data_IF_914562514037
#
_entry.id   IF_914562514037
#
_cell.length_a   1.000
_cell.length_b   1.000
_cell.length_c   1.000
_cell.angle_alpha   90.00
_cell.angle_beta   90.00
_cell.angle_gamma   90.00
#
_symmetry.space_group_name_H-M   'P 1'
#
loop_
_entity.id
_entity.type
_entity.pdbx_description
1 polymer ?
#
# COMPACT_ATOMS: atom_id res chain seq x y z
N UNK A 1 -3.93 -13.62 -4.78
CA UNK A 1 -5.16 -12.73 -4.46
C UNK A 1 -5.27 -11.35 -4.38
N UNK A 2 -5.48 -11.21 -5.76
CA UNK A 2 -5.28 -9.52 -5.57
C UNK A 2 -6.42 -9.46 -6.75
N UNK A 3 -7.60 -9.42 -5.82
CA UNK A 3 -8.79 -8.81 -6.97
C UNK A 3 -9.91 -8.10 -6.20
N UNK A 4 -9.37 -7.14 -5.23
CA UNK A 4 -10.12 -6.32 -4.41
C UNK A 4 -9.43 -4.49 -4.26
N UNK A 5 -8.16 -4.45 -5.53
CA UNK A 5 -8.22 -2.97 -6.17
C UNK A 5 -8.78 -3.15 -6.87
N UNK A 6 -9.47 -1.28 -7.53
CA UNK A 6 -9.65 -1.48 -9.17
C UNK A 6 -8.16 -1.71 -9.73
N UNK A 7 -7.67 -2.29 -9.98
CA UNK A 7 -6.48 -2.49 -10.71
C UNK A 7 -6.59 -2.04 -12.13
N UNK A 8 -8.17 -1.62 -12.43
CA UNK A 8 -8.49 -1.28 -14.10
C UNK A 8 -8.69 0.33 -13.94
N UNK A 9 -8.42 1.33 -14.68
CA UNK A 9 -9.10 2.95 -14.89
C UNK A 9 -9.71 2.92 -15.88
N UNK A 10 -10.09 1.64 -16.87
CA UNK A 10 -11.19 1.43 -17.86
C UNK A 10 -12.06 1.07 -17.15
N UNK A 11 -13.54 1.82 -18.01
CA UNK A 11 -15.06 1.70 -17.58
C UNK A 11 -15.48 2.08 -18.99
N UNK A 12 -16.50 1.00 -18.86
CA UNK A 12 -16.87 0.85 -19.92
C UNK A 12 -18.41 1.74 -20.10
N UNK A 13 -18.60 2.41 -20.64
CA UNK A 13 -19.49 3.62 -20.95
C UNK A 13 -20.46 3.55 -22.33
N UNK A 14 -21.48 4.03 -22.32
CA UNK A 14 -22.56 3.84 -23.68
C UNK A 14 -21.96 5.66 -23.86
N UNK A 15 -21.81 5.27 -25.98
CA UNK A 15 -21.41 6.49 -26.55
C UNK A 15 -22.39 7.35 -26.31
N UNK A 16 -23.54 7.23 -25.97
CA UNK A 16 -24.69 8.41 -26.09
C UNK A 16 -24.22 8.95 -24.31
N UNK A 17 -23.35 8.71 -23.55
CA UNK A 17 -22.94 9.29 -22.41
C UNK A 17 -22.13 9.91 -22.94
N UNK A 18 -20.47 9.36 -23.68
CA UNK A 18 -19.63 9.78 -24.34
C UNK A 18 -19.71 11.32 -24.80
N UNK A 19 -20.78 11.21 -26.30
CA UNK A 19 -21.00 12.26 -26.79
C UNK A 19 -21.90 12.99 -25.70
N UNK A 20 -22.69 13.09 -24.83
CA UNK A 20 -23.38 14.31 -24.27
C UNK A 20 -24.74 13.77 -24.85
N UNK A 21 -25.29 12.79 -25.34
CA UNK A 21 -26.40 12.85 -26.15
C UNK A 21 -27.86 12.15 -25.09
N UNK A 22 -27.35 11.59 -23.78
CA UNK A 22 -28.46 11.75 -23.01
C UNK A 22 -27.62 11.71 -21.38
N UNK A 23 -28.37 11.43 -20.68
CA UNK A 23 -27.97 11.32 -19.22
C UNK A 23 -27.49 9.80 -18.54
N UNK A 24 -26.88 9.91 -17.41
CA UNK A 24 -26.69 8.81 -16.87
C UNK A 24 -27.61 8.43 -16.14
N UNK A 25 -28.14 6.96 -16.37
CA UNK A 25 -29.00 6.08 -15.81
C UNK A 25 -28.41 4.97 -14.98
N UNK A 26 -28.01 4.24 -15.28
CA UNK A 26 -27.48 2.76 -14.94
C UNK A 26 -25.78 3.06 -14.40
N UNK A 27 -25.24 2.57 -13.22
CA UNK A 27 -24.17 2.16 -13.05
C UNK A 27 -24.06 1.18 -11.97
N UNK A 28 -23.41 0.12 -12.73
CA UNK A 28 -23.54 -1.52 -12.04
C UNK A 28 -21.78 -1.61 -12.46
N UNK A 29 -21.14 -3.21 -10.93
CA UNK A 29 -19.78 -3.12 -10.93
C UNK A 29 -19.80 -4.92 -11.60
N UNK A 30 -19.69 -5.37 -12.43
CA UNK A 30 -19.06 -6.52 -12.89
C UNK A 30 -17.89 -7.10 -12.62
N UNK A 31 -17.70 -8.61 -12.68
CA UNK A 31 -16.10 -8.95 -12.75
C UNK A 31 -15.36 -8.34 -14.06
N UNK A 32 -14.13 -7.89 -13.72
CA UNK A 32 -13.53 -7.56 -14.73
C UNK A 32 -13.71 -8.48 -15.81
N UNK A 33 -13.49 -8.19 -17.38
CA UNK A 33 -13.49 -9.11 -18.63
C UNK A 33 -12.12 -8.77 -19.32
N UNK A 34 -11.25 -7.65 -18.95
CA UNK A 34 -10.28 -7.81 -19.75
C UNK A 34 -9.17 -6.58 -18.82
N UNK A 35 -7.87 -6.77 -19.35
CA UNK A 35 -6.78 -6.25 -18.63
C UNK A 35 -7.20 -4.48 -18.82
N UNK A 36 -6.97 -3.89 -17.17
CA UNK A 36 -7.24 -2.48 -16.83
C UNK A 36 -8.61 -2.33 -17.06
N UNK A 37 -9.64 -3.39 -17.27
CA UNK A 37 -11.05 -3.06 -16.65
C UNK A 37 -11.42 -3.01 -15.34
N UNK A 38 -11.99 -2.08 -14.75
CA UNK A 38 -12.46 -1.69 -13.35
C UNK A 38 -13.49 -2.54 -12.96
N UNK A 39 -14.32 -2.74 -14.10
CA UNK A 39 -15.56 -3.46 -14.19
C UNK A 39 -16.71 -2.57 -13.18
N UNK A 40 -16.50 -1.44 -13.84
CA UNK A 40 -17.48 -0.50 -14.25
C UNK A 40 -18.62 -0.60 -15.67
N UNK A 41 -19.54 0.03 -15.36
CA UNK A 41 -20.62 0.12 -16.46
C UNK A 41 -21.39 0.79 -16.67
N UNK A 42 -21.28 2.16 -17.43
CA UNK A 42 -22.39 3.16 -17.07
C UNK A 42 -23.23 3.16 -18.49
N UNK A 43 -24.90 3.33 -18.44
CA UNK A 43 -25.57 3.20 -19.71
C UNK A 43 -26.57 4.49 -19.11
N UNK A 44 -27.11 5.08 -20.32
CA UNK A 44 -27.54 6.61 -19.94
C UNK A 44 -29.07 5.79 -20.54
N UNK A 45 -30.18 7.05 -19.89
CA UNK A 45 -31.67 7.05 -19.73
C UNK A 45 -32.23 6.87 -21.53
N UNK A 46 -31.40 6.33 -21.98
CA UNK A 46 -31.72 5.99 -23.54
C UNK A 46 -31.28 4.64 -23.99
N UNK A 47 -30.45 4.02 -23.42
CA UNK A 47 -29.57 2.94 -24.27
C UNK A 47 -30.79 1.54 -23.67
N UNK A 48 -31.28 0.96 -24.74
CA UNK A 48 -31.74 -0.25 -24.82
C UNK A 48 -31.15 -1.05 -24.76
N UNK A 49 -31.76 -2.58 -24.81
CA UNK A 49 -31.46 -3.70 -25.35
C UNK A 49 -30.37 -3.97 -26.66
N UNK A 50 -31.28 -3.65 -27.61
CA UNK A 50 -31.03 -3.00 -29.36
C UNK A 50 -29.73 -2.47 -29.37
N UNK A 51 -29.75 -1.21 -28.97
CA UNK A 51 -28.46 -0.28 -28.93
C UNK A 51 -27.05 -1.64 -28.66
N UNK A 52 -27.38 -2.00 -27.25
CA UNK A 52 -26.30 -2.38 -26.68
C UNK A 52 -25.43 -3.59 -27.66
N UNK A 53 -25.94 -4.22 -28.32
CA UNK A 53 -26.06 -5.48 -29.66
C UNK A 53 -24.97 -4.97 -30.29
N UNK A 54 -25.47 -3.26 -30.76
CA UNK A 54 -24.84 -2.89 -31.97
C UNK A 54 -23.44 -1.98 -31.82
N UNK A 55 -22.62 -2.85 -30.57
CA UNK A 55 -21.62 -2.00 -29.93
C UNK A 55 -21.82 -0.22 -29.69
N UNK A 56 -22.56 -0.12 -28.91
CA UNK A 56 -22.80 1.52 -28.75
C UNK A 56 -22.19 1.71 -27.21
N UNK A 57 -21.28 1.35 -26.54
CA UNK A 57 -20.29 1.52 -25.88
C UNK A 57 -19.12 1.45 -26.09
N UNK A 58 -18.36 2.07 -25.56
CA UNK A 58 -16.63 2.24 -25.66
C UNK A 58 -16.12 2.14 -23.82
N UNK A 59 -14.99 1.87 -24.24
CA UNK A 59 -14.33 1.59 -22.98
C UNK A 59 -13.29 2.81 -22.69
N UNK A 60 -13.44 4.04 -21.29
CA UNK A 60 -12.60 5.02 -21.02
C UNK A 60 -12.05 4.77 -20.17
N UNK A 61 -10.51 6.08 -19.89
CA UNK A 61 -9.90 5.91 -18.42
C UNK A 61 -10.98 6.85 -17.55
N UNK A 62 -10.92 6.40 -16.61
CA UNK A 62 -11.07 7.28 -15.33
C UNK A 62 -11.11 8.34 -15.15
N UNK A 63 -10.02 9.15 -15.64
CA UNK A 63 -9.76 10.58 -15.39
C UNK A 63 -10.63 11.29 -16.48
N UNK A 64 -10.75 10.48 -17.73
CA UNK A 64 -11.97 10.75 -18.75
C UNK A 64 -13.38 10.67 -18.62
N UNK A 65 -14.12 9.60 -17.82
CA UNK A 65 -15.26 9.68 -17.05
C UNK A 65 -15.52 10.70 -16.30
N UNK A 66 -14.52 11.11 -15.77
CA UNK A 66 -14.78 11.90 -14.78
C UNK A 66 -14.88 13.18 -15.60
N UNK A 67 -14.34 13.48 -16.08
CA UNK A 67 -14.56 14.81 -16.80
C UNK A 67 -15.95 15.14 -17.58
N UNK A 68 -16.78 13.79 -17.59
CA UNK A 68 -18.10 13.72 -18.81
C UNK A 68 -19.25 13.75 -17.30
N UNK A 69 -18.71 12.71 -16.26
CA UNK A 69 -19.50 12.31 -15.44
C UNK A 69 -18.95 12.34 -13.98
N UNK A 70 -19.01 13.51 -13.33
CA UNK A 70 -17.97 13.67 -12.46
C UNK A 70 -18.79 12.67 -11.14
N UNK A 71 -20.30 12.35 -11.21
CA UNK A 71 -21.02 11.16 -9.57
C UNK A 71 -20.27 10.51 -9.62
N UNK A 72 -19.79 9.90 -10.95
CA UNK A 72 -18.59 8.26 -10.62
C UNK A 72 -17.70 8.27 -9.65
N UNK A 73 -17.16 9.70 -9.44
CA UNK A 73 -16.16 9.54 -8.12
C UNK A 73 -16.97 8.98 -7.09
N UNK A 74 -18.15 9.32 -6.36
CA UNK A 74 -18.26 9.47 -5.36
C UNK A 74 -18.60 7.76 -4.86
N UNK A 75 -18.30 6.57 -6.39
CA UNK A 75 -19.38 5.52 -6.23
C UNK A 75 -17.44 4.38 -6.35
N UNK A 76 -17.04 4.70 -7.08
CA UNK A 76 -16.08 4.11 -7.85
C UNK A 76 -15.55 2.93 -6.91
N UNK A 77 -15.39 3.15 -5.61
CA UNK A 77 -14.89 2.22 -4.97
C UNK A 77 -15.79 0.92 -4.23
N UNK A 78 -16.73 1.30 -4.92
CA UNK A 78 -17.93 0.36 -4.01
C UNK A 78 -17.67 -0.89 -5.08
N UNK A 79 -17.87 -2.58 -4.18
CA UNK A 79 -17.59 -3.47 -4.43
C UNK A 79 -17.92 -3.71 -6.15
N UNK A 80 -17.41 -5.16 -7.02
CA UNK A 80 -18.21 -5.56 -7.64
C UNK A 80 -19.76 -6.87 -6.89
N UNK A 81 -20.82 -6.29 -7.86
CA UNK A 81 -21.93 -6.27 -7.79
C UNK A 81 -22.75 -5.35 -7.12
N UNK A 82 -22.38 -4.53 -7.30
CA UNK A 82 -22.91 -2.42 -6.69
C UNK A 82 -23.93 -3.13 -8.51
N UNK A 83 -24.78 -2.62 -8.12
CA UNK A 83 -25.96 -2.06 -9.25
C UNK A 83 -26.96 -0.82 -8.49
N UNK A 84 -26.58 0.35 -9.24
CA UNK A 84 -27.20 1.78 -8.86
C UNK A 84 -27.78 2.33 -10.22
N UNK A 85 -28.90 3.13 -9.77
CA UNK A 85 -29.82 4.03 -10.68
C UNK A 85 -29.19 5.28 -9.99
N UNK A 86 -28.84 6.42 -11.01
CA UNK A 86 -28.64 7.53 -11.19
C UNK A 86 -30.26 8.36 -10.78
N UNK A 87 -30.55 8.84 -9.72
CA UNK A 87 -31.31 9.57 -9.66
C UNK A 87 -31.61 11.25 -9.53
N UNK A 88 -32.76 11.63 -9.94
CA UNK A 88 -32.84 13.49 -9.73
C UNK A 88 -33.97 13.63 -8.32
N UNK A 89 -34.47 12.62 -7.60
CA UNK A 89 -35.39 12.63 -6.68
C UNK A 89 -34.93 13.82 -5.55
N UNK A 90 -35.62 14.89 -5.09
CA UNK A 90 -35.09 15.73 -4.30
C UNK A 90 -34.76 17.15 -4.82
N UNK A 91 -33.20 17.59 -3.92
CA UNK A 91 -33.02 18.95 -4.03
C UNK A 91 -31.25 18.21 -4.68
N UNK A 92 -31.08 17.20 -4.49
CA UNK A 92 -30.03 17.29 -5.33
C UNK A 92 -29.58 15.68 -6.04
N UNK A 93 -28.88 15.59 -7.52
CA UNK A 93 -28.61 14.17 -8.03
C UNK A 93 -27.75 13.36 -6.98
N UNK A 94 -27.90 12.16 -7.10
CA UNK A 94 -27.58 11.35 -6.61
C UNK A 94 -27.77 9.93 -6.62
N UNK A 95 -26.77 8.67 -6.60
CA UNK A 95 -26.83 7.20 -6.61
C UNK A 95 -28.22 6.73 -5.82
N UNK A 96 -28.44 6.27 -6.37
CA UNK A 96 -29.62 5.06 -4.97
C UNK A 96 -29.65 3.36 -5.60
N UNK A 97 -29.79 2.74 -4.82
CA UNK A 97 -29.63 1.08 -5.08
C UNK A 97 -30.56 0.54 -6.20
N UNK A 98 -30.94 0.17 -6.80
CA UNK A 98 -31.35 -0.15 -7.90
C UNK A 98 -32.84 -1.11 -7.01
N UNK A 99 -32.92 -2.38 -6.59
CA UNK A 99 -33.79 -2.85 -5.84
C UNK A 99 -34.42 -2.02 -5.10
N UNK A 100 -33.58 -1.52 -4.10
CA UNK A 100 -34.51 -1.06 -2.93
C UNK A 100 -34.15 0.84 -3.15
N UNK A 101 -33.90 1.36 -4.20
CA UNK A 101 -34.35 2.52 -3.89
C UNK A 101 -33.84 3.42 -2.90
N UNK A 102 -33.09 2.82 -1.91
CA UNK A 102 -32.22 3.41 -0.83
C UNK A 102 -30.62 4.44 -1.25
N UNK A 103 -30.64 5.34 -0.52
CA UNK A 103 -29.48 6.35 -0.78
C UNK A 103 -28.21 5.90 -0.81
N UNK A 104 -27.24 5.88 -2.06
CA UNK A 104 -26.16 5.70 -1.56
C UNK A 104 -25.16 6.18 -1.60
N UNK A 105 -24.54 6.28 -0.17
CA UNK A 105 -23.56 6.99 0.50
C UNK A 105 -22.39 7.24 -0.04
N UNK A 106 -21.34 8.76 -0.83
CA UNK A 106 -20.76 8.62 -1.18
C UNK A 106 -18.93 8.29 -0.24
N UNK A 107 -18.12 7.29 -1.17
CA UNK A 107 -17.23 6.98 -0.35
C UNK A 107 -16.31 7.21 -1.79
N UNK A 108 -14.62 7.77 -0.84
CA UNK A 108 -14.01 8.52 -1.74
C UNK A 108 -12.56 7.54 -1.47
N UNK A 109 -12.68 6.02 -0.98
CA UNK A 109 -11.61 4.92 -1.16
C UNK A 109 -12.34 4.21 -0.38
N UNK A 110 -12.03 2.71 -0.85
CA UNK A 110 -12.20 1.25 -0.09
C UNK A 110 -12.09 2.17 1.52
N UNK A 111 -11.39 2.28 2.27
CA UNK A 111 -11.27 2.32 3.64
C UNK A 111 -13.00 3.60 4.22
N UNK A 112 -13.28 4.39 3.05
CA UNK A 112 -14.58 5.53 3.18
C UNK A 112 -15.66 4.69 2.69
N UNK A 113 -15.73 3.58 2.34
CA UNK A 113 -17.34 2.57 2.01
C UNK A 113 -17.82 2.37 3.83
N UNK A 114 -19.59 2.31 3.50
CA UNK A 114 -20.04 3.00 4.89
C UNK A 114 -20.86 1.63 5.06
N UNK A 115 -19.28 0.84 5.82
CA UNK A 115 -19.53 -0.41 6.33
C UNK A 115 -20.58 -0.27 7.91
N UNK A 116 -20.68 0.40 8.30
CA UNK A 116 -21.51 0.77 9.41
C UNK A 116 -23.36 1.09 8.91
N UNK A 117 -23.84 1.12 7.44
CA UNK A 117 -24.79 1.36 7.18
C UNK A 117 -24.95 0.13 6.92
N UNK A 118 -26.37 -0.08 7.08
CA UNK A 118 -27.90 -0.99 6.94
C UNK A 118 -27.63 -1.38 5.20
N UNK A 119 -28.11 -0.18 4.81
CA UNK A 119 -28.43 -0.31 3.09
C UNK A 119 -26.80 -1.15 2.59
N UNK A 120 -25.42 -1.00 2.85
CA UNK A 120 -24.52 -1.36 2.28
C UNK A 120 -24.38 -2.65 2.88
N UNK A 121 -24.81 -2.85 3.96
CA UNK A 121 -24.62 -4.14 4.76
C UNK A 121 -25.15 -5.12 4.01
N UNK A 122 -26.82 -5.21 4.04
CA UNK A 122 -27.42 -5.72 2.72
C UNK A 122 -26.79 -5.88 1.70
N UNK A 123 -26.62 -5.06 1.06
CA UNK A 123 -26.15 -5.12 -0.57
C UNK A 123 -24.74 -6.29 -0.85
N UNK A 124 -23.82 -5.92 0.15
CA UNK A 124 -22.78 -6.24 0.22
C UNK A 124 -22.02 -6.92 1.45
N UNK A 125 -22.80 -7.91 1.69
CA UNK A 125 -22.49 -9.17 3.07
C UNK A 125 -21.15 -9.62 2.98
N UNK A 126 -21.18 -10.70 1.49
CA UNK A 126 -20.09 -11.13 1.12
C UNK A 126 -18.63 -10.27 0.96
N UNK A 127 -19.13 -9.26 0.32
CA UNK A 127 -17.70 -8.16 0.27
C UNK A 127 -17.29 -8.22 2.14
N UNK A 128 -18.21 -8.22 2.69
CA UNK A 128 -17.89 -7.42 4.23
C UNK A 128 -17.48 -8.45 4.49
N UNK A 129 -17.61 -9.66 4.73
CA UNK A 129 -17.23 -10.85 5.29
C UNK A 129 -15.56 -11.01 4.48
N UNK A 130 -15.67 -11.26 3.19
CA UNK A 130 -14.38 -11.50 2.12
C UNK A 130 -13.15 -10.32 2.86
N UNK A 131 -14.03 -8.72 3.14
CA UNK A 131 -12.86 -7.74 3.71
C UNK A 131 -12.25 -7.91 4.75
N UNK A 132 -13.64 -8.33 5.82
CA UNK A 132 -13.09 -8.55 7.33
C UNK A 132 -11.83 -10.09 7.46
N UNK A 133 -12.44 -10.80 6.67
CA UNK A 133 -11.33 -11.85 6.28
C UNK A 133 -10.14 -11.53 6.04
N UNK A 134 -10.17 -10.43 4.91
CA UNK A 134 -9.11 -10.12 4.47
C UNK A 134 -8.16 -8.88 5.66
N UNK A 135 -8.86 -8.32 6.34
CA UNK A 135 -8.63 -7.65 7.32
C UNK A 135 -7.85 -7.91 8.55
N UNK A 136 -8.50 -9.55 8.62
CA UNK A 136 -8.41 -10.45 9.98
C UNK A 136 -7.01 -11.20 9.13
N UNK A 137 -6.78 -11.33 7.69
CA UNK A 137 -6.28 -11.92 7.54
C UNK A 137 -4.62 -11.32 7.31
N UNK A 138 -5.13 -9.82 7.34
CA UNK A 138 -4.16 -8.69 7.35
C UNK A 138 -3.82 -8.56 8.85
N UNK A 139 -4.82 -8.42 9.98
CA UNK A 139 -4.33 -8.07 11.57
C UNK A 139 -4.27 -9.12 11.92
N UNK A 140 -3.68 -10.47 11.26
CA UNK A 140 -3.16 -11.87 11.95
C UNK A 140 -1.56 -11.69 11.26
N UNK A 141 -1.29 -10.94 9.67
CA UNK A 141 -0.04 -10.32 9.72
C UNK A 141 0.05 -8.53 10.32
N UNK A 142 -0.96 -8.56 11.07
CA UNK A 142 -0.85 -7.14 11.64
C UNK A 142 -1.84 -6.83 12.80
N UNK A 143 -1.87 -7.80 13.83
CA UNK A 143 -2.33 -7.36 15.23
C UNK A 143 -1.27 -7.25 16.26
N UNK A 144 -0.16 -6.11 16.18
CA UNK A 144 0.66 -5.29 17.28
C UNK A 144 -0.30 -5.03 18.18
N UNK A 145 -0.16 -5.63 19.62
CA UNK A 145 -0.48 -5.20 20.48
C UNK A 145 -0.04 -4.05 20.72
N UNK A 146 -0.81 -3.40 21.88
CA UNK A 146 0.50 -1.98 22.03
C UNK A 146 1.57 -2.03 22.68
N UNK A 147 2.08 -3.30 22.91
CA UNK A 147 3.22 -3.69 23.55
C UNK A 147 4.09 -4.05 22.33
N UNK A 148 3.30 -4.76 20.94
CA UNK A 148 4.39 -4.71 20.21
C UNK A 148 4.61 -3.26 19.48
N UNK A 149 3.38 -2.47 19.18
CA UNK A 149 3.39 -1.40 18.36
C UNK A 149 4.74 -0.56 19.94
N UNK A 150 5.01 -0.54 20.97
CA UNK A 150 5.96 0.51 21.40
C UNK A 150 7.07 -0.49 21.41
N UNK A 151 7.40 -1.71 21.03
CA UNK A 151 8.32 -1.96 21.09
C UNK A 151 8.77 -1.80 19.42
N UNK A 152 8.05 -1.69 18.15
CA UNK A 152 8.21 -1.56 16.98
C UNK A 152 8.63 0.09 16.87
N UNK A 153 7.91 1.06 17.55
CA UNK A 153 8.57 2.33 17.80
C UNK A 153 9.43 2.41 18.69
N UNK A 154 10.16 1.70 19.58
CA UNK A 154 11.29 1.69 20.10
C UNK A 154 12.58 0.93 19.43
N UNK A 155 12.16 0.44 18.68
CA UNK A 155 13.34 0.02 17.56
C UNK A 155 13.63 0.50 16.39
N UNK A 156 13.04 1.10 16.09
CA UNK A 156 12.88 2.42 14.70
C UNK A 156 13.39 3.55 15.68
N UNK A 157 13.29 4.37 16.77
CA UNK A 157 14.10 4.81 17.94
C UNK A 157 15.57 4.47 17.61
N UNK A 158 16.04 3.39 17.97
CA UNK A 158 17.23 2.35 18.27
C UNK A 158 18.04 2.33 17.14
N UNK A 159 17.11 1.92 16.16
CA UNK A 159 18.05 1.90 15.03
C UNK A 159 18.66 3.70 14.26
N UNK A 160 17.30 4.79 14.46
CA UNK A 160 17.41 5.68 14.13
C UNK A 160 18.78 6.41 14.84
N UNK A 161 19.08 5.85 16.03
CA UNK A 161 20.23 6.32 16.93
C UNK A 161 21.35 5.49 16.40
N UNK A 162 21.43 4.32 16.00
CA UNK A 162 22.38 3.80 15.60
C UNK A 162 22.57 4.40 14.32
N UNK A 163 22.11 4.52 13.47
CA UNK A 163 22.67 5.37 11.71
C UNK A 163 22.95 6.75 12.44
N UNK A 164 22.76 7.43 13.42
CA UNK A 164 22.87 8.68 14.00
C UNK A 164 24.55 8.27 14.63
N UNK A 165 24.63 7.15 15.39
CA UNK A 165 26.49 6.95 15.37
C UNK A 165 27.15 6.92 14.70
N UNK A 166 26.51 5.53 13.73
CA UNK A 166 27.70 5.40 12.26
C UNK A 166 27.82 6.77 11.66
N UNK A 167 26.83 7.47 11.36
CA UNK A 167 27.63 8.82 11.05
C UNK A 167 27.48 10.04 11.06
N UNK A 168 27.37 10.09 12.48
CA UNK A 168 27.40 11.56 12.98
C UNK A 168 26.17 11.89 12.28
N UNK A 169 26.42 13.45 12.50
CA UNK A 169 26.06 14.73 12.14
C UNK A 169 25.64 14.87 10.00
N UNK A 170 25.90 13.98 9.49
CA UNK A 170 26.23 14.05 8.15
C UNK A 170 24.94 14.04 7.41
N UNK A 171 24.68 14.98 6.43
CA UNK A 171 23.37 15.01 5.90
C UNK A 171 23.09 14.90 4.49
N UNK A 172 24.54 14.60 3.91
CA UNK A 172 24.86 14.51 2.35
C UNK A 172 24.44 13.09 1.59
N UNK A 173 24.27 13.30 0.54
CA UNK A 173 23.22 11.63 0.15
C UNK A 173 24.43 10.77 0.53
N UNK A 174 23.26 9.50 0.63
CA UNK A 174 24.08 8.34 0.34
C UNK A 174 25.14 8.12 -0.76
N UNK A 175 26.43 7.57 -0.77
CA UNK A 175 27.66 6.82 -1.63
C UNK A 175 26.98 6.09 -2.37
N UNK A 176 27.23 5.28 -3.50
CA UNK A 176 26.94 3.89 -4.00
C UNK A 176 27.57 2.88 -3.63
N UNK A 177 25.91 2.08 -3.40
CA UNK A 177 26.31 0.59 -2.64
C UNK A 177 26.30 1.26 -0.94
N UNK A 178 26.66 2.49 -0.29
CA UNK A 178 26.37 2.80 0.85
C UNK A 178 25.07 2.47 1.59
N UNK A 179 24.06 2.37 1.06
CA UNK A 179 22.59 1.78 1.26
C UNK A 179 22.74 0.46 1.37
N UNK A 180 23.13 -0.90 0.79
CA UNK A 180 23.71 -1.65 1.02
C UNK A 180 24.44 -2.32 2.03
N UNK A 181 25.08 -1.30 2.55
CA UNK A 181 26.40 -1.24 3.61
C UNK A 181 25.64 -1.07 4.94
N UNK A 182 24.58 0.09 5.10
CA UNK A 182 23.86 0.67 6.15
C UNK A 182 22.28 -0.82 5.83
N UNK A 183 21.83 -1.24 5.43
CA UNK A 183 20.85 -2.62 5.11
C UNK A 183 21.22 -3.70 6.09
N UNK A 184 22.35 -4.24 5.43
CA UNK A 184 23.39 -5.08 6.27
C UNK A 184 24.01 -5.43 8.13
N UNK A 185 24.20 -3.50 8.26
CA UNK A 185 24.26 -3.08 9.31
C UNK A 185 22.96 -3.14 10.47
N UNK A 186 22.26 -2.66 9.39
CA UNK A 186 20.91 -2.41 10.20
C UNK A 186 19.80 -3.22 10.76
N UNK A 187 19.92 -4.17 9.95
CA UNK A 187 19.81 -5.70 10.18
C UNK A 187 20.12 -6.43 10.89
N UNK A 188 21.18 -6.46 11.36
CA UNK A 188 22.62 -7.07 12.41
C UNK A 188 21.95 -6.63 13.55
N UNK A 189 22.17 -5.08 13.52
CA UNK A 189 21.71 -4.44 14.77
C UNK A 189 20.18 -4.49 15.45
N UNK A 190 19.10 -4.92 14.55
CA UNK A 190 18.10 -5.16 14.72
C UNK A 190 17.77 -6.97 15.06
N UNK A 191 17.94 -7.39 14.59
CA UNK A 191 18.19 -8.68 14.90
C UNK A 191 19.29 -9.22 16.30
N UNK A 192 20.05 -8.53 16.29
CA UNK A 192 20.86 -8.53 18.09
C UNK A 192 19.57 -7.82 19.39
N UNK A 193 18.91 -6.91 18.83
CA UNK A 193 18.20 -6.11 19.55
C UNK A 193 16.59 -7.49 19.74
N UNK A 194 16.37 -7.94 18.52
CA UNK A 194 15.10 -8.88 18.88
C UNK A 194 15.54 -10.04 19.53
N UNK A 195 17.06 -10.48 19.30
CA UNK A 195 17.25 -11.78 20.38
C UNK A 195 17.56 -11.32 21.91
N UNK A 196 17.42 -10.15 22.47
CA UNK A 196 18.16 -9.88 23.88
C UNK A 196 15.65 -9.63 24.38
N UNK A 197 15.45 -9.31 23.65
CA UNK A 197 13.67 -8.96 23.72
C UNK A 197 13.02 -10.34 23.98
N UNK A 198 13.56 -11.28 23.49
CA UNK A 198 13.17 -12.32 22.54
C UNK A 198 11.74 -12.14 21.89
N UNK A 199 11.57 -11.04 20.93
CA UNK A 199 10.63 -10.82 20.02
C UNK A 199 10.60 -11.53 18.94
N UNK A 200 9.61 -12.29 18.63
CA UNK A 200 9.51 -13.26 17.65
C UNK A 200 8.79 -12.15 16.20
N UNK A 201 9.59 -11.86 15.24
CA UNK A 201 9.24 -10.72 14.18
C UNK A 201 8.91 -11.90 12.70
N UNK A 202 8.33 -11.64 11.90
CA UNK A 202 8.45 -11.91 10.57
C UNK A 202 9.49 -11.41 9.72
N UNK A 203 10.34 -11.91 9.22
CA UNK A 203 11.29 -11.29 8.20
C UNK A 203 11.33 -9.86 7.91
N UNK A 204 9.98 -9.39 7.49
CA UNK A 204 9.18 -8.28 6.61
C UNK A 204 8.92 -7.05 7.54
N UNK A 205 8.72 -7.25 9.00
CA UNK A 205 9.04 -6.30 9.68
C UNK A 205 10.05 -5.30 9.72
N UNK A 206 11.08 -6.37 10.37
CA UNK A 206 12.40 -5.98 10.20
C UNK A 206 13.12 -5.16 8.98
N UNK A 207 12.76 -5.67 8.11
CA UNK A 207 13.12 -4.95 6.67
C UNK A 207 12.35 -3.71 6.66
N UNK A 208 10.95 -3.45 6.56
CA UNK A 208 9.75 -2.09 7.06
C UNK A 208 10.79 -1.30 7.88
N UNK A 209 11.21 -1.56 9.08
CA UNK A 209 11.82 -0.78 10.25
C UNK A 209 13.12 -0.20 9.61
N UNK A 210 13.94 -0.99 8.58
CA UNK A 210 15.52 -0.14 7.56
C UNK A 210 14.83 0.43 7.22
N UNK A 211 13.97 0.26 6.23
CA UNK A 211 13.72 0.74 4.99
C UNK A 211 12.69 1.93 5.13
N UNK A 212 11.87 2.15 6.27
CA UNK A 212 11.85 3.51 7.09
C UNK A 212 12.33 4.01 7.45
N UNK A 213 13.57 3.64 8.39
CA UNK A 213 14.63 4.50 8.82
C UNK A 213 15.62 5.12 7.88
N UNK A 214 15.66 4.40 6.75
CA UNK A 214 16.45 5.21 5.46
C UNK A 214 16.08 5.99 4.59
N UNK A 215 14.88 6.15 4.79
CA UNK A 215 13.96 6.90 4.01
C UNK A 215 13.93 8.51 4.78
N UNK A 216 12.77 8.29 5.87
CA UNK A 216 13.20 9.28 7.27
C UNK A 216 14.66 9.90 7.18
N UNK A 217 15.71 9.36 7.03
CA UNK A 217 17.11 9.86 7.19
C UNK A 217 17.70 10.30 6.28
N UNK A 218 17.67 9.78 5.04
CA UNK A 218 18.24 10.30 3.21
C UNK A 218 17.46 10.36 2.01
N UNK A 219 15.99 10.10 2.27
CA UNK A 219 15.12 10.25 1.68
C UNK A 219 15.25 9.42 0.89
N UNK A 220 15.34 8.08 0.89
CA UNK A 220 15.33 7.09 -0.07
C UNK A 220 14.13 6.50 -0.82
N UNK A 221 14.32 5.81 -1.67
CA UNK A 221 13.04 5.96 -2.33
C UNK A 221 12.26 4.48 -1.58
N UNK A 222 11.02 4.68 -1.14
CA UNK A 222 10.72 3.24 0.17
C UNK A 222 10.72 2.01 -1.06
N UNK A 223 10.39 2.00 -2.47
CA UNK A 223 10.23 0.62 -2.73
C UNK A 223 11.48 0.33 -3.23
N UNK A 224 12.20 1.15 -3.83
CA UNK A 224 13.60 0.43 -4.23
C UNK A 224 14.27 0.23 -3.05
N UNK A 225 14.54 0.90 -1.76
CA UNK A 225 14.92 0.63 -0.66
C UNK A 225 14.47 -1.11 -0.24
N UNK A 226 13.33 -0.84 -0.27
CA UNK A 226 12.42 -2.42 0.01
C UNK A 226 13.02 -4.07 -1.06
N UNK A 227 12.90 -3.30 -2.47
CA UNK A 227 13.95 -4.53 -3.20
C UNK A 227 15.15 -4.62 -2.90
N UNK A 228 16.13 -3.74 -2.77
CA UNK A 228 17.49 -3.79 -2.06
C UNK A 228 17.32 -4.32 -0.91
N UNK A 229 16.73 -4.57 0.03
CA UNK A 229 17.16 -4.80 1.43
C UNK A 229 16.49 -6.79 1.23
N UNK A 230 14.84 -7.19 0.26
CA UNK A 230 15.38 -8.37 -0.25
C UNK A 230 15.96 -9.34 -0.71
N UNK A 231 16.47 -8.20 -1.75
CA UNK A 231 18.09 -8.73 -2.25
C UNK A 231 18.71 -9.30 -1.67
N UNK A 232 19.60 -8.44 -0.84
CA UNK A 232 20.09 -8.45 0.31
C UNK A 232 20.11 -9.55 1.21
N UNK A 233 18.80 -9.70 1.46
CA UNK A 233 18.39 -10.66 2.29
C UNK A 233 18.79 -11.88 1.79
N UNK A 234 18.16 -12.19 0.24
CA UNK A 234 18.50 -13.58 -0.18
C UNK A 234 20.03 -14.08 -0.03
N UNK A 235 20.84 -12.61 -0.68
CA UNK A 235 22.31 -12.98 -0.92
C UNK A 235 22.65 -13.16 1.11
N UNK A 236 22.26 -13.24 1.80
CA UNK A 236 22.53 -13.31 3.11
C UNK A 236 22.78 -15.27 3.02
N UNK A 237 21.86 -16.00 2.61
CA UNK A 237 22.02 -17.13 2.50
C UNK A 237 23.52 -17.99 1.85
N UNK A 238 23.77 -17.13 0.96
CA UNK A 238 24.43 -17.41 -0.22
C UNK A 238 26.42 -16.65 -0.11
N UNK A 239 26.29 -15.46 0.21
CA UNK A 239 26.97 -14.79 0.05
C UNK A 239 27.96 -14.52 1.41
N UNK A 240 29.11 -14.91 1.72
CA UNK A 240 30.05 -14.56 2.91
C UNK A 240 30.17 -12.93 3.17
N UNK A 241 29.85 -12.33 2.25
CA UNK A 241 29.79 -10.53 2.39
C UNK A 241 28.63 -10.26 3.39
N UNK A 242 27.11 -10.60 2.98
CA UNK A 242 26.27 -10.30 3.60
C UNK A 242 26.30 -10.71 5.08
N UNK A 243 26.61 -11.92 5.08
CA UNK A 243 27.02 -12.69 6.62
C UNK A 243 27.78 -11.63 7.12
N UNK A 244 29.10 -10.94 6.77
CA UNK A 244 29.86 -10.36 7.77
C UNK A 244 29.08 -9.24 7.93
N UNK A 245 28.69 -8.11 7.27
CA UNK A 245 28.39 -7.04 7.48
C UNK A 245 27.02 -7.14 8.33
N UNK A 246 26.52 -8.67 8.24
CA UNK A 246 25.69 -8.09 10.01
C UNK A 246 26.04 -8.64 10.81
N UNK A 247 26.84 -9.32 10.68
CA UNK A 247 27.79 -9.35 12.14
C UNK A 247 28.06 -8.19 12.51
N UNK A 248 28.58 -7.23 11.89
CA UNK A 248 29.45 -5.82 12.32
C UNK A 248 28.45 -5.41 13.17
N UNK A 249 27.57 -5.56 12.16
CA UNK A 249 25.89 -4.72 13.07
C UNK A 249 25.54 -5.38 14.56
N UNK A 250 26.01 -6.44 14.62
CA UNK A 250 25.28 -7.27 15.61
C UNK A 250 26.56 -6.71 16.97
N UNK A 251 27.49 -6.74 16.39
CA UNK A 251 28.74 -5.95 17.47
C UNK A 251 28.76 -4.48 17.96
N UNK A 252 28.22 -4.02 16.54
CA UNK A 252 28.07 -2.70 17.07
C UNK A 252 26.75 -2.09 18.00
N UNK A 253 25.71 -3.32 17.66
CA UNK A 253 24.57 -2.94 18.88
C UNK A 253 25.47 -3.32 19.84
N UNK A 254 25.72 -4.48 20.49
CA UNK A 254 27.00 -4.36 21.81
C UNK A 254 27.75 -3.57 22.32
N UNK A 255 28.12 -3.31 21.36
CA UNK A 255 28.98 -1.51 21.73
C UNK A 255 28.18 -0.26 21.67
N UNK A 256 27.06 -0.39 21.40
CA UNK A 256 26.02 0.71 21.45
C UNK A 256 25.57 0.48 23.30
N UNK A 257 24.95 -0.62 23.29
CA UNK A 257 24.80 -0.84 24.53
C UNK A 257 26.22 -0.26 25.76
N UNK A 258 27.13 -0.68 25.31
CA UNK A 258 28.28 -0.20 26.15
C UNK A 258 28.51 1.09 26.39
N UNK A 259 27.94 2.12 25.14
CA UNK A 259 28.45 3.04 25.31
C UNK A 259 29.62 4.00 24.74
N UNK A 260 29.77 2.77 23.70
CA UNK A 260 31.01 2.55 23.00
C UNK A 260 31.23 3.74 22.17
N UNK A 261 30.76 4.67 21.62
CA UNK A 261 30.21 5.44 20.17
C UNK A 261 31.33 5.69 19.23
N UNK A 262 32.17 6.03 19.83
CA UNK A 262 33.25 6.36 18.98
C UNK A 262 34.25 5.03 18.51
N UNK A 263 33.75 3.82 19.31
CA UNK A 263 34.17 2.64 18.56
C UNK A 263 33.74 2.20 17.27
N UNK A 264 32.16 2.60 17.91
CA UNK A 264 31.46 2.48 16.60
C UNK A 264 31.58 3.31 14.98
N UNK A 265 31.76 4.56 15.44
CA UNK A 265 32.00 5.71 14.33
C UNK A 265 32.99 5.15 13.51
N UNK A 266 34.40 4.92 14.05
CA UNK A 266 35.52 4.29 14.30
C UNK A 266 35.45 2.89 13.26
N UNK A 267 34.72 2.06 13.18
CA UNK A 267 34.77 1.01 12.61
C UNK A 267 33.69 0.99 11.52
N UNK A 268 32.73 2.14 11.79
CA UNK A 268 32.16 2.60 9.98
C UNK A 268 32.70 3.01 9.58
N UNK A 269 33.54 4.09 9.87
CA UNK A 269 34.48 4.73 8.84
C UNK A 269 35.54 3.82 8.21
N UNK A 270 36.10 2.70 8.75
CA UNK A 270 36.68 1.66 8.16
C UNK A 270 36.09 1.02 6.92
N UNK A 271 35.18 0.77 7.29
CA UNK A 271 33.72 -0.47 6.42
C UNK A 271 33.99 0.69 5.32
N UNK A 272 33.69 1.76 5.60
CA UNK A 272 33.30 2.95 4.34
C UNK A 272 34.48 2.57 3.34
N UNK A 273 35.50 3.10 3.97
CA UNK A 273 36.95 3.01 3.26
C UNK A 273 37.59 1.33 2.38
N UNK A 274 36.73 0.12 2.93
CA UNK A 274 37.34 -1.15 3.02
C UNK A 274 35.67 -1.50 1.50
N UNK A 275 34.34 -1.56 1.78
CA UNK A 275 33.39 -1.68 0.86
C UNK A 275 33.26 -0.98 0.01
N UNK A 276 33.59 0.71 0.06
CA UNK A 276 33.35 1.69 -0.81
C UNK A 276 33.83 2.16 -2.01
N UNK A 277 35.10 2.19 -1.46
CA UNK A 277 36.14 2.68 -1.89
C UNK A 277 37.35 1.86 -2.30
N UNK A 278 36.89 0.42 -2.52
CA UNK A 278 37.24 -0.56 -3.36
C UNK A 278 36.62 -1.53 -4.41
#
# INVERSE_FOLDING_TARGET
MQQWLPDGNLILMSKKLYNKEAKLLWAWRETPSIPKDSGWRLLSTEDTTESLRQSSTVFLPYETVLTIQPAIAFIYYYPVGADFQFTEQGYSQHFAYNDTYEYVKPAKSIQGLPFKDYAFQSHFSLFIEDFQKAREKKKFCFHWSDEELRTLNELNRQLFHFYNVLMGTRKTPLKVKEDVLLIGLGLGFLFKKCQIKNIIFLEEEMMNVVAHSLFIRFNCSLDQTKQTIIAYWQATKTAPIAKQLMQYGVMMATWIDNKSFEAVHKEYQRLCTHYLEN
#
